data_IF_223961608828
#
_entry.id   IF_223961608828
#
_cell.length_a   1.000
_cell.length_b   1.000
_cell.length_c   1.000
_cell.angle_alpha   90.00
_cell.angle_beta   90.00
_cell.angle_gamma   90.00
#
_symmetry.space_group_name_H-M   'P 1'
#
loop_
_entity.id
_entity.type
_entity.pdbx_description
1 polymer ?
#
# COMPACT_ATOMS: atom_id res chain seq x y z
N UNK A 1 -4.79 -5.83 15.23
CA UNK A 1 -3.53 -5.28 14.33
C UNK A 1 -3.94 -4.35 13.34
N UNK A 2 -3.48 -3.32 13.18
CA UNK A 2 -3.58 -2.65 11.78
C UNK A 2 -3.79 -3.14 10.05
N UNK A 3 -4.69 -2.97 9.69
CA UNK A 3 -4.61 -3.77 8.45
C UNK A 3 -3.54 -4.28 7.42
N UNK A 4 -2.75 -3.16 7.49
CA UNK A 4 -1.15 -2.56 6.79
C UNK A 4 0.20 -3.58 7.63
N UNK A 5 -0.19 -3.74 8.63
CA UNK A 5 0.49 -4.50 9.52
C UNK A 5 0.76 -6.38 9.19
N UNK A 6 -0.74 -6.68 9.18
CA UNK A 6 -0.94 -7.81 8.35
C UNK A 6 -0.57 -8.36 6.86
N UNK A 7 -0.80 -7.27 5.81
CA UNK A 7 -0.41 -7.58 4.61
C UNK A 7 1.29 -7.64 4.65
N UNK A 8 1.98 -6.79 5.25
CA UNK A 8 3.32 -6.26 5.76
C UNK A 8 4.06 -8.25 6.06
N UNK A 9 3.18 -8.78 7.14
CA UNK A 9 3.63 -10.07 7.30
C UNK A 9 3.12 -11.12 6.50
N UNK A 10 1.98 -10.79 5.66
CA UNK A 10 1.64 -12.43 4.72
C UNK A 10 2.90 -11.62 3.70
N UNK A 11 3.38 -10.41 3.55
CA UNK A 11 4.70 -10.23 2.37
C UNK A 11 5.30 -10.60 2.65
N UNK A 12 5.80 -10.80 4.07
CA UNK A 12 7.60 -11.23 4.16
C UNK A 12 7.02 -12.80 3.83
N UNK A 13 6.25 -13.11 4.47
CA UNK A 13 6.05 -14.92 4.00
C UNK A 13 6.43 -15.05 2.32
N UNK A 14 5.44 -14.31 1.63
CA UNK A 14 5.77 -14.28 0.14
C UNK A 14 7.38 -14.15 -0.47
N UNK A 15 7.91 -13.23 -0.08
CA UNK A 15 9.38 -13.04 0.00
C UNK A 15 10.30 -14.20 0.54
N UNK A 16 9.95 -15.63 1.28
CA UNK A 16 10.57 -16.02 1.42
C UNK A 16 10.17 -17.26 0.44
N UNK A 17 8.86 -17.22 0.22
CA UNK A 17 8.51 -18.49 -0.88
C UNK A 17 9.18 -17.97 -2.29
N UNK A 18 9.51 -16.75 -2.75
CA UNK A 18 9.83 -16.30 -3.40
C UNK A 18 11.51 -16.72 -3.58
N UNK A 19 12.45 -16.33 -2.64
CA UNK A 19 13.26 -16.94 -2.10
C UNK A 19 13.85 -18.41 -2.34
N UNK A 20 12.77 -19.37 -1.66
CA UNK A 20 12.73 -20.48 -2.01
C UNK A 20 12.51 -20.97 -3.14
N UNK A 21 11.72 -20.56 -4.17
CA UNK A 21 11.07 -20.81 -5.49
C UNK A 21 12.85 -20.63 -6.85
N UNK A 22 13.63 -19.44 -6.29
CA UNK A 22 14.69 -18.75 -6.87
C UNK A 22 15.44 -20.64 -6.70
N UNK A 23 15.87 -20.41 -5.45
CA UNK A 23 16.68 -21.39 -4.59
C UNK A 23 16.79 -23.17 -5.52
N UNK A 24 15.18 -23.18 -5.00
CA UNK A 24 14.75 -24.82 -5.95
C UNK A 24 15.33 -24.95 -7.27
N UNK A 25 14.80 -23.62 -7.90
CA UNK A 25 15.31 -23.85 -9.69
C UNK A 25 16.67 -23.84 -9.95
N UNK A 26 17.08 -23.04 -8.84
CA UNK A 26 18.81 -22.95 -9.35
C UNK A 26 19.71 -24.46 -8.76
N UNK A 27 19.15 -24.78 -7.71
CA UNK A 27 19.67 -26.22 -7.91
C UNK A 27 19.42 -27.26 -8.64
N UNK A 28 18.05 -27.31 -9.07
CA UNK A 28 17.29 -28.15 -10.59
C UNK A 28 18.13 -28.34 -11.97
N UNK A 29 18.38 -26.43 -12.33
CA UNK A 29 18.82 -26.15 -13.40
C UNK A 29 20.12 -25.72 -13.24
N UNK A 30 20.54 -24.89 -12.52
CA UNK A 30 21.95 -24.42 -12.30
C UNK A 30 23.58 -24.86 -12.02
N UNK A 31 23.21 -26.06 -11.08
CA UNK A 31 24.53 -27.09 -11.34
C UNK A 31 24.41 -28.01 -11.93
N UNK A 32 25.79 -28.19 -12.21
CA UNK A 32 26.26 -29.54 -12.80
C UNK A 32 25.98 -30.60 -12.37
N UNK A 33 26.25 -30.62 -10.48
CA UNK A 33 26.15 -31.87 -10.01
C UNK A 33 24.90 -31.43 -8.99
N UNK A 34 24.64 -32.72 -8.91
CA UNK A 34 23.21 -32.93 -7.40
C UNK A 34 23.67 -33.13 -6.87
N UNK A 35 23.54 -32.13 -5.90
CA UNK A 35 23.35 -32.31 -3.88
C UNK A 35 22.67 -32.83 -3.38
N UNK A 36 20.98 -32.67 -4.01
CA UNK A 36 19.62 -33.15 -3.69
C UNK A 36 19.05 -33.98 -4.90
N UNK A 37 18.37 -34.71 -3.88
CA UNK A 37 17.09 -35.11 -4.70
C UNK A 37 16.35 -34.17 -5.34
N UNK A 38 16.75 -34.40 -7.01
CA UNK A 38 16.23 -33.36 -8.07
C UNK A 38 14.54 -34.13 -8.15
N UNK A 39 13.77 -35.09 -7.81
CA UNK A 39 12.70 -35.59 -7.98
C UNK A 39 11.81 -34.40 -6.23
N UNK A 40 12.37 -34.75 -5.19
CA UNK A 40 12.08 -34.29 -3.77
C UNK A 40 11.65 -32.81 -4.29
N UNK A 41 13.40 -32.08 -4.80
CA UNK A 41 12.78 -30.46 -4.94
C UNK A 41 12.09 -30.31 -6.32
N UNK A 42 11.87 -30.77 -7.10
CA UNK A 42 10.59 -30.63 -8.22
C UNK A 42 9.03 -30.94 -7.47
N UNK A 43 9.30 -31.73 -6.55
CA UNK A 43 7.76 -31.63 -5.97
C UNK A 43 7.37 -30.55 -4.60
N UNK A 44 8.64 -29.70 -4.35
CA UNK A 44 8.88 -29.05 -3.15
C UNK A 44 8.62 -27.89 -3.77
N UNK A 45 9.10 -27.15 -5.15
CA UNK A 45 8.98 -26.51 -6.37
C UNK A 45 7.19 -26.31 -6.67
N UNK A 46 7.13 -27.12 -6.84
CA UNK A 46 5.25 -26.96 -7.14
C UNK A 46 4.20 -27.03 -5.83
N UNK A 47 4.83 -27.62 -4.83
CA UNK A 47 3.86 -27.40 -3.90
C UNK A 47 4.07 -25.36 -3.11
N UNK A 48 5.45 -25.14 -2.98
CA UNK A 48 5.85 -23.71 -3.42
C UNK A 48 5.35 -23.29 -4.49
N UNK A 49 5.12 -23.05 -5.66
CA UNK A 49 4.42 -22.29 -6.62
C UNK A 49 2.88 -22.73 -6.10
N UNK A 50 2.17 -23.50 -5.38
CA UNK A 50 0.47 -23.26 -4.96
C UNK A 50 0.67 -22.44 -4.24
N UNK A 51 1.19 -22.74 -2.65
CA UNK A 51 1.18 -21.66 -1.95
C UNK A 51 1.81 -20.64 -2.22
N UNK A 52 2.60 -20.15 -2.66
CA UNK A 52 2.69 -18.60 -3.67
C UNK A 52 1.87 -18.08 -3.92
N UNK A 53 0.85 -18.89 -4.82
CA UNK A 53 -0.50 -18.12 -6.02
C UNK A 53 -1.56 -18.02 -4.52
N UNK A 54 -1.91 -19.11 -3.88
CA UNK A 54 -3.15 -19.04 -3.08
C UNK A 54 -2.88 -17.57 -2.03
N UNK A 55 -1.59 -17.18 -1.76
CA UNK A 55 -1.14 -16.40 -0.57
C UNK A 55 -1.21 -15.19 -1.56
N UNK A 56 -0.75 -15.08 -2.50
CA UNK A 56 -0.81 -13.62 -3.48
C UNK A 56 -2.19 -13.23 -3.85
N UNK A 57 -3.15 -14.31 -4.14
CA UNK A 57 -4.56 -14.31 -4.11
C UNK A 57 -5.24 -13.47 -2.67
N UNK A 58 -5.05 -14.39 -1.63
CA UNK A 58 -5.07 -13.43 -0.36
C UNK A 58 -4.78 -12.21 -0.55
N UNK A 59 -3.39 -11.62 -0.56
CA UNK A 59 -2.90 -10.33 -0.66
C UNK A 59 -3.73 -9.27 -1.50
N UNK A 60 -3.50 -10.02 -2.62
CA UNK A 60 -4.37 -9.17 -4.17
C UNK A 60 -6.01 -8.65 -3.60
N UNK A 61 -6.54 -9.75 -2.75
CA UNK A 61 -7.99 -9.28 -2.25
C UNK A 61 -8.04 -8.18 -1.31
N UNK A 62 -7.11 -8.20 -0.24
CA UNK A 62 -6.98 -7.00 0.11
C UNK A 62 -6.41 -5.56 -0.12
N UNK A 63 -5.75 -5.61 -1.05
CA UNK A 63 -5.26 -4.70 -1.87
C UNK A 63 -6.43 -3.95 -3.01
N UNK A 64 -7.66 -5.05 -3.51
CA UNK A 64 -8.39 -4.48 -4.20
C UNK A 64 -9.18 -4.14 -3.60
N UNK A 65 -9.79 -4.85 -2.37
CA UNK A 65 -10.70 -3.99 -1.24
C UNK A 65 -10.33 -2.41 -0.63
N UNK A 66 -9.31 -2.10 -0.61
CA UNK A 66 -8.18 -1.36 -0.18
C UNK A 66 -8.57 -0.04 -1.42
N UNK A 67 -8.42 -0.14 -2.55
CA UNK A 67 -8.49 0.20 -3.82
C UNK A 67 -10.08 0.85 -3.99
N UNK A 68 -10.78 -0.25 -4.16
CA UNK A 68 -12.20 0.05 -4.35
C UNK A 68 -13.07 0.80 -2.80
N UNK A 69 -12.75 0.75 -1.96
CA UNK A 69 -12.55 1.37 -0.67
C UNK A 69 -12.74 2.67 -0.67
N UNK A 70 -11.47 2.86 -0.93
CA UNK A 70 -10.71 4.49 -0.97
C UNK A 70 -11.02 5.37 -2.25
N UNK A 71 -11.24 5.03 -3.47
CA UNK A 71 -11.04 5.53 -4.90
C UNK A 71 -10.01 6.71 -4.74
N UNK A 72 -9.16 6.31 -4.05
CA UNK A 72 -7.76 7.51 -4.28
C UNK A 72 -7.02 7.46 -5.56
N UNK A 73 -6.92 8.20 -6.11
CA UNK A 73 -5.45 8.08 -7.02
C UNK A 73 -4.46 7.56 -6.34
N UNK A 74 -3.99 6.45 -7.61
CA UNK A 74 -2.62 5.78 -6.84
C UNK A 74 -1.79 6.70 -6.82
N UNK A 75 -1.24 6.84 -5.48
CA UNK A 75 0.28 7.38 -5.81
C UNK A 75 1.55 6.67 -6.31
N UNK A 76 2.47 8.05 -6.88
CA UNK A 76 3.53 6.54 -7.89
C UNK A 76 3.91 5.78 -7.44
N UNK A 77 4.16 5.47 -6.12
CA UNK A 77 4.74 4.04 -5.41
C UNK A 77 3.62 3.21 -5.53
N UNK A 78 2.30 3.51 -5.36
CA UNK A 78 1.12 2.74 -5.51
C UNK A 78 1.02 1.84 -6.65
N UNK A 79 1.05 3.12 -7.84
CA UNK A 79 1.32 2.58 -9.49
C UNK A 79 2.20 1.83 -9.94
N UNK A 80 3.90 1.76 -9.09
CA UNK A 80 4.56 0.64 -9.70
C UNK A 80 4.18 -0.60 -9.08
N UNK A 81 3.58 -0.63 -7.69
CA UNK A 81 3.17 -1.68 -6.82
C UNK A 81 2.26 -2.51 -7.75
N UNK A 82 1.37 -1.90 -8.40
CA UNK A 82 -0.09 -2.13 -8.85
C UNK A 82 0.52 -2.70 -10.34
N UNK A 83 1.40 -2.43 -11.06
CA UNK A 83 2.53 -2.64 -12.60
C UNK A 83 3.02 -3.63 -12.48
N UNK A 84 3.73 -4.33 -11.15
CA UNK A 84 4.50 -5.17 -10.52
C UNK A 84 3.94 -6.27 -10.34
N UNK A 85 2.61 -6.02 -9.60
CA UNK A 85 1.07 -7.12 -9.17
C UNK A 85 0.80 -7.43 -10.64
N UNK A 86 0.70 -7.05 -11.69
CA UNK A 86 -0.32 -7.09 -12.75
C UNK A 86 0.40 -7.92 -14.04
N UNK A 87 1.95 -7.72 -14.04
CA UNK A 87 3.04 -8.03 -14.33
C UNK A 87 3.07 -9.87 -14.16
N UNK A 88 3.19 -9.64 -12.40
CA UNK A 88 3.39 -10.93 -11.85
C UNK A 88 2.10 -12.05 -12.64
N UNK A 89 1.35 -11.89 -12.25
CA UNK A 89 0.08 -12.61 -12.75
C UNK A 89 -0.12 -12.64 -14.36
N UNK A 90 0.16 -11.99 -15.24
CA UNK A 90 0.37 -12.16 -16.48
C UNK A 90 1.63 -13.55 -17.13
N UNK A 91 2.62 -12.61 -16.22
CA UNK A 91 3.58 -13.96 -16.20
C UNK A 91 3.48 -15.36 -15.99
N UNK A 92 2.59 -15.54 -14.85
CA UNK A 92 2.19 -16.92 -14.24
C UNK A 92 1.33 -17.37 -14.53
N UNK A 93 0.06 -16.87 -15.99
CA UNK A 93 -0.71 -17.58 -16.63
C UNK A 93 0.37 -18.10 -17.82
N UNK A 94 1.58 -16.71 -18.80
CA UNK A 94 2.40 -17.20 -19.61
C UNK A 94 3.09 -18.14 -19.28
N UNK A 95 3.60 -18.11 -17.65
CA UNK A 95 4.07 -19.89 -17.25
C UNK A 95 3.79 -20.96 -17.56
N UNK A 96 2.46 -20.81 -17.07
CA UNK A 96 1.11 -22.07 -16.96
C UNK A 96 0.81 -22.70 -18.53
N UNK A 97 0.96 -21.55 -19.23
CA UNK A 97 0.01 -21.91 -20.48
C UNK A 97 1.55 -22.24 -21.62
N UNK A 98 2.86 -21.72 -21.13
CA UNK A 98 3.95 -23.02 -21.36
C UNK A 98 4.03 -24.33 -20.87
N UNK A 99 3.85 -24.52 -19.77
CA UNK A 99 4.14 -26.14 -19.18
C UNK A 99 2.92 -26.68 -20.03
N UNK A 100 1.39 -26.28 -20.08
CA UNK A 100 0.31 -27.20 -20.26
C UNK A 100 0.37 -27.12 -21.70
N UNK A 101 0.41 -25.88 -22.35
CA UNK A 101 -0.17 -25.98 -23.85
C UNK A 101 0.77 -25.48 -24.79
N UNK A 102 1.64 -25.00 -24.80
CA UNK A 102 2.80 -24.73 -25.76
C UNK A 102 3.88 -25.04 -25.00
N UNK A 103 4.47 -26.71 -25.47
CA UNK A 103 5.28 -26.96 -25.01
C UNK A 103 6.37 -26.77 -25.52
N UNK A 104 6.71 -26.38 -26.86
CA UNK A 104 7.88 -25.26 -27.53
C UNK A 104 8.43 -24.82 -27.03
N UNK A 105 7.84 -23.71 -26.20
CA UNK A 105 8.05 -22.45 -25.06
C UNK A 105 8.98 -23.17 -23.58
N UNK A 106 8.87 -24.25 -23.65
CA UNK A 106 9.43 -25.01 -21.98
C UNK A 106 10.43 -24.30 -22.13
N UNK A 107 11.48 -24.37 -22.38
CA UNK A 107 12.87 -23.50 -22.53
C UNK A 107 12.96 -22.26 -22.03
N UNK A 108 11.69 -21.64 -21.91
CA UNK A 108 11.89 -20.18 -21.59
C UNK A 108 11.07 -19.68 -20.34
N UNK A 109 10.24 -21.27 -19.76
CA UNK A 109 9.82 -21.37 -18.53
C UNK A 109 10.81 -21.07 -17.10
N UNK A 110 11.85 -20.83 -17.48
CA UNK A 110 13.36 -20.76 -16.44
C UNK A 110 13.40 -19.03 -16.13
N UNK A 111 13.22 -18.51 -17.54
CA UNK A 111 13.58 -16.83 -17.66
C UNK A 111 12.31 -16.30 -17.01
N UNK A 112 11.24 -16.93 -17.42
CA UNK A 112 10.01 -15.87 -16.70
C UNK A 112 9.81 -16.10 -14.92
N UNK A 113 10.39 -17.40 -14.21
CA UNK A 113 9.97 -17.87 -13.60
C UNK A 113 10.88 -16.56 -12.44
N UNK A 114 12.53 -16.36 -13.33
CA UNK A 114 13.17 -15.31 -12.36
C UNK A 114 13.08 -13.97 -12.70
N UNK A 115 11.71 -13.56 -13.71
CA UNK A 115 11.10 -12.76 -13.99
C UNK A 115 10.12 -12.33 -12.89
N UNK A 116 9.45 -13.47 -12.83
CA UNK A 116 8.59 -13.33 -11.72
C UNK A 116 8.92 -13.04 -10.37
N UNK A 117 10.16 -14.04 -10.03
CA UNK A 117 10.68 -13.35 -8.83
C UNK A 117 10.91 -12.17 -8.61
N UNK A 118 11.82 -11.00 -9.80
CA UNK A 118 12.46 -10.21 -9.36
C UNK A 118 11.18 -9.21 -9.19
N UNK A 119 10.08 -9.30 -10.27
CA UNK A 119 8.92 -8.31 -9.61
C UNK A 119 7.88 -8.61 -8.56
N UNK A 120 8.04 -9.46 -8.17
CA UNK A 120 7.89 -9.73 -6.88
C UNK A 120 8.52 -9.45 -5.66
N UNK A 121 10.25 -9.06 -5.94
CA UNK A 121 10.87 -8.71 -4.98
C UNK A 121 10.79 -7.14 -4.90
N UNK A 122 10.68 -6.52 -5.93
CA UNK A 122 10.17 -5.21 -6.45
C UNK A 122 9.03 -4.50 -5.99
N UNK A 123 7.73 -5.58 -5.98
CA UNK A 123 6.25 -5.26 -5.49
C UNK A 123 6.41 -5.18 -3.85
N UNK A 124 6.87 -5.87 -3.65
CA UNK A 124 7.14 -6.54 -2.19
C UNK A 124 7.99 -4.88 -1.47
N UNK A 125 9.00 -4.43 -2.16
CA UNK A 125 10.22 -3.43 -1.95
C UNK A 125 9.34 -2.47 -1.88
N UNK A 126 8.54 -2.13 -2.80
CA UNK A 126 7.25 -0.89 -3.42
C UNK A 126 6.48 -0.82 -1.52
N UNK A 127 6.01 -1.83 -1.00
CA UNK A 127 4.82 -1.55 -0.54
C UNK A 127 5.44 -2.04 0.53
N UNK A 128 5.86 -3.61 1.15
CA UNK A 128 5.88 -3.91 2.74
C UNK A 128 7.51 -3.70 3.24
N UNK A 129 7.85 -3.14 2.05
CA UNK A 129 9.78 -3.43 2.42
C UNK A 129 9.78 -1.46 3.31
N UNK A 130 8.87 -0.80 2.13
CA UNK A 130 8.71 1.02 2.69
C UNK A 130 8.24 0.85 3.69
N UNK A 131 6.93 -0.08 4.13
CA UNK A 131 6.06 0.30 5.14
C UNK A 131 6.70 -0.04 6.53
N UNK A 132 8.00 -1.43 6.36
CA UNK A 132 8.44 -1.77 7.22
C UNK A 132 9.78 -0.63 8.14
N UNK A 133 10.32 -0.10 7.04
CA UNK A 133 11.42 0.96 6.86
C UNK A 133 11.34 2.24 7.35
N UNK A 134 9.72 3.14 6.98
CA UNK A 134 8.97 3.86 7.54
C UNK A 134 8.63 3.83 9.40
N UNK A 135 8.23 2.52 9.12
CA UNK A 135 7.70 2.18 10.91
C UNK A 135 8.60 1.94 11.91
N UNK A 136 9.64 1.85 11.12
CA UNK A 136 10.71 0.69 12.08
C UNK A 136 10.90 -0.40 12.61
N UNK A 137 9.72 -1.40 11.35
CA UNK A 137 9.47 -2.51 11.85
C UNK A 137 7.99 -2.56 12.44
N UNK A 138 7.17 -1.56 12.76
CA UNK A 138 6.63 -1.55 13.37
C UNK A 138 6.38 -0.46 14.68
N UNK A 139 7.38 -0.64 15.42
CA UNK A 139 7.92 -0.03 16.77
C UNK A 139 7.72 1.24 16.94
N UNK A 140 7.51 2.50 15.97
CA UNK A 140 7.52 3.41 16.18
C UNK A 140 6.18 4.21 16.47
N UNK A 141 6.51 4.78 17.25
CA UNK A 141 5.43 5.83 18.47
C UNK A 141 5.97 6.93 17.73
N UNK A 142 5.15 7.75 17.47
CA UNK A 142 5.19 9.61 16.70
C UNK A 142 6.36 9.87 17.44
N UNK A 143 7.13 10.53 17.15
CA UNK A 143 7.39 12.03 17.53
C UNK A 143 8.97 11.78 16.17
N UNK A 144 8.43 13.65 16.16
CA UNK A 144 9.18 14.55 15.85
C UNK A 144 10.50 14.74 14.73
N UNK A 145 9.80 15.46 13.56
CA UNK A 145 10.86 16.67 12.76
C UNK A 145 10.36 16.60 11.20
N UNK A 146 9.63 17.50 10.87
CA UNK A 146 9.86 17.81 9.44
C UNK A 146 9.81 19.84 9.61
N UNK A 147 11.05 19.72 9.30
CA UNK A 147 11.30 21.22 8.80
C UNK A 147 10.56 21.85 7.99
N UNK A 148 10.39 23.29 8.23
CA UNK A 148 9.47 24.11 7.41
C UNK A 148 9.99 24.49 6.18
N UNK A 149 9.26 23.67 4.98
CA UNK A 149 9.00 24.15 4.23
C UNK A 149 8.47 25.78 3.33
N UNK A 150 8.95 26.92 3.11
CA UNK A 150 7.99 27.76 3.11
C UNK A 150 6.88 27.18 2.02
N UNK A 151 5.87 27.42 1.96
CA UNK A 151 5.12 26.92 0.82
C UNK A 151 4.46 28.48 0.61
N UNK A 152 4.42 28.97 -0.41
CA UNK A 152 4.07 30.42 -1.00
C UNK A 152 2.37 30.48 -0.09
N UNK A 153 1.96 31.43 0.41
CA UNK A 153 1.13 31.63 1.47
C UNK A 153 -0.14 31.88 0.71
N UNK A 154 -0.82 30.56 0.00
CA UNK A 154 -2.34 30.74 0.15
C UNK A 154 -2.90 30.52 1.50
N UNK A 155 -3.67 31.64 1.94
CA UNK A 155 -4.36 31.15 3.18
C UNK A 155 -5.56 30.74 2.99
N UNK A 156 -5.67 29.46 3.20
CA UNK A 156 -6.71 28.30 4.04
C UNK A 156 -7.33 28.86 5.07
N UNK A 157 -8.41 29.17 4.57
CA UNK A 157 -9.65 29.98 5.92
C UNK A 157 -10.65 29.00 6.24
N UNK A 158 -11.12 28.83 7.08
CA UNK A 158 -12.36 28.13 7.56
C UNK A 158 -13.35 28.88 7.18
N UNK A 159 -14.28 28.31 6.22
CA UNK A 159 -15.73 28.94 5.56
C UNK A 159 -16.57 28.02 6.59
N UNK A 160 -17.67 28.66 6.91
CA UNK A 160 -18.46 28.37 7.95
C UNK A 160 -20.07 28.56 7.39
N UNK A 161 -20.01 28.95 6.37
CA UNK A 161 -21.62 28.55 5.21
C UNK A 161 -22.04 27.09 5.02
N UNK A 162 -23.21 26.99 5.28
CA UNK A 162 -24.14 25.67 5.10
C UNK A 162 -23.47 24.37 3.91
N UNK A 163 -23.51 25.34 2.90
CA UNK A 163 -23.17 24.45 1.50
C UNK A 163 -21.94 24.22 1.34
N UNK A 164 -20.73 24.93 1.91
CA UNK A 164 -19.58 24.15 2.18
C UNK A 164 -19.25 23.46 3.04
N UNK A 165 -20.05 23.22 4.21
CA UNK A 165 -19.87 22.31 5.30
C UNK A 165 -20.78 20.56 4.48
N UNK A 166 -21.91 20.84 4.16
CA UNK A 166 -22.17 20.12 3.21
C UNK A 166 -21.85 19.70 2.08
N UNK A 167 -20.96 20.27 1.03
CA UNK A 167 -20.08 19.50 -0.14
C UNK A 167 -18.91 19.05 1.23
N UNK A 168 -18.65 19.28 2.09
CA UNK A 168 -17.16 18.93 2.86
C UNK A 168 -17.64 17.00 3.39
N UNK A 169 -18.68 17.21 4.05
CA UNK A 169 -19.49 16.41 4.65
C UNK A 169 -19.77 14.93 3.37
N UNK A 170 -19.95 15.65 2.12
CA UNK A 170 -20.18 14.26 1.29
C UNK A 170 -18.98 13.56 0.96
N UNK A 171 -17.80 14.99 0.74
CA UNK A 171 -16.69 14.67 0.22
C UNK A 171 -15.56 13.57 1.39
N UNK A 172 -15.86 13.98 2.64
CA UNK A 172 -15.32 13.05 3.79
C UNK A 172 -15.65 12.19 3.29
N UNK A 173 -17.32 11.70 3.79
CA UNK A 173 -18.15 10.03 3.41
C UNK A 173 -17.12 9.42 2.61
N UNK A 174 -17.07 10.17 0.91
CA UNK A 174 -16.68 9.59 0.23
C UNK A 174 -14.70 9.15 -0.25
N UNK A 175 -14.66 9.77 0.91
CA UNK A 175 -12.81 9.58 0.57
C UNK A 175 -12.22 9.69 2.53
N UNK A 176 -12.64 9.99 3.18
CA UNK A 176 -12.26 9.82 4.37
C UNK A 176 -12.86 8.93 5.29
N UNK A 177 -14.06 8.88 5.80
CA UNK A 177 -14.60 8.05 6.64
C UNK A 177 -13.98 6.52 6.79
N UNK A 178 -13.81 6.21 5.68
CA UNK A 178 -13.05 4.57 5.84
C UNK A 178 -11.79 4.46 6.64
N UNK A 179 -10.94 5.67 6.82
CA UNK A 179 -10.23 5.62 7.38
C UNK A 179 -10.28 5.90 8.87
N UNK A 180 -10.92 7.16 9.06
CA UNK A 180 -11.07 8.24 9.83
C UNK A 180 -12.90 8.67 10.78
N UNK A 181 -13.28 8.22 11.71
CA UNK A 181 -14.06 8.05 12.57
C UNK A 181 -14.31 9.73 13.28
N UNK A 182 -15.38 10.23 12.59
CA UNK A 182 -15.70 11.54 13.02
C UNK A 182 -16.13 11.74 14.54
N UNK A 183 -17.03 10.69 15.21
CA UNK A 183 -17.65 10.54 15.98
C UNK A 183 -16.51 10.25 17.66
N UNK A 184 -15.30 9.76 17.16
CA UNK A 184 -14.23 9.10 18.13
C UNK A 184 -12.81 10.06 18.08
N UNK A 185 -11.76 10.03 19.09
CA UNK A 185 -10.58 10.09 18.98
C UNK A 185 -9.56 9.14 18.85
N UNK A 186 -10.26 7.88 19.13
CA UNK A 186 -9.64 6.75 18.99
C UNK A 186 -8.73 6.08 17.70
N UNK A 187 -8.25 5.46 18.10
CA UNK A 187 -7.19 4.97 16.75
C UNK A 187 -7.70 3.80 16.03
N UNK A 188 -8.05 3.94 14.67
CA UNK A 188 -8.63 2.57 14.07
C UNK A 188 -8.11 2.37 13.05
N UNK A 189 -7.97 2.80 11.67
CA UNK A 189 -7.33 2.75 9.95
C UNK A 189 -5.96 4.24 10.22
N UNK A 190 -7.14 5.12 10.31
CA UNK A 190 -6.39 6.48 10.54
C UNK A 190 -6.95 6.55 12.13
N UNK A 191 -6.41 8.05 12.75
CA UNK A 191 -6.97 8.55 13.42
C UNK A 191 -8.77 8.81 13.47
N UNK A 192 -8.90 9.20 14.62
CA UNK A 192 -10.57 9.54 15.01
C UNK A 192 -10.49 11.49 14.96
N UNK A 193 -11.37 11.50 14.49
CA UNK A 193 -11.30 13.38 13.71
C UNK A 193 -12.05 13.92 14.63
N UNK A 194 -12.85 13.51 15.85
CA UNK A 194 -13.68 14.03 16.82
C UNK A 194 -13.14 15.35 17.26
N UNK A 195 -13.35 16.92 17.10
CA UNK A 195 -12.49 18.09 17.30
C UNK A 195 -11.12 18.24 16.85
N UNK A 196 -10.94 17.29 15.46
CA UNK A 196 -9.75 17.60 14.93
C UNK A 196 -8.64 19.08 14.61
N UNK A 197 -9.93 19.87 14.44
CA UNK A 197 -8.91 21.07 14.13
C UNK A 197 -9.12 22.50 15.66
N UNK A 198 -10.18 21.53 16.65
CA UNK A 198 -10.22 21.83 18.17
C UNK A 198 -8.56 21.88 19.05
N UNK A 199 -8.28 20.88 18.51
CA UNK A 199 -6.82 20.03 19.25
C UNK A 199 -5.68 21.07 19.11
N UNK A 200 -4.77 21.53 19.83
CA UNK A 200 -3.72 22.13 19.36
C UNK A 200 -2.53 21.56 18.27
N UNK A 201 -2.59 19.91 18.26
CA UNK A 201 -1.80 19.46 17.07
C UNK A 201 -2.63 18.41 16.83
N UNK A 202 -2.21 17.98 15.66
CA UNK A 202 -2.65 16.88 14.88
C UNK A 202 -2.15 15.58 15.18
N UNK A 203 -3.24 14.50 15.19
CA UNK A 203 -2.58 13.20 15.92
C UNK A 203 -1.06 12.46 15.35
N UNK A 204 -0.96 12.62 14.51
CA UNK A 204 0.08 11.87 13.93
C UNK A 204 1.09 13.07 13.54
N UNK A 205 0.98 13.49 13.09
CA UNK A 205 2.17 14.82 12.17
C UNK A 205 2.65 15.88 13.40
N UNK A 206 2.07 15.43 14.50
CA UNK A 206 1.87 16.29 15.50
C UNK A 206 2.46 17.64 15.04
N UNK A 207 2.13 18.70 14.18
CA UNK A 207 1.83 20.01 13.46
C UNK A 207 0.05 20.85 14.35
N UNK A 208 0.59 22.20 14.11
CA UNK A 208 -0.01 22.73 14.72
C UNK A 208 -1.71 22.43 13.80
N UNK A 209 -2.80 22.14 14.49
CA UNK A 209 -4.00 21.97 13.75
C UNK A 209 -4.57 23.27 13.35
N UNK A 210 -4.15 23.56 12.23
CA UNK A 210 -4.41 25.06 11.52
C UNK A 210 -4.87 24.54 9.99
N UNK A 211 -6.40 25.31 9.56
CA UNK A 211 -6.86 25.25 8.21
C UNK A 211 -5.19 24.53 6.85
N UNK A 212 -4.18 25.80 7.57
CA UNK A 212 -3.25 25.63 6.33
C UNK A 212 -2.83 24.30 6.27
N UNK A 213 -2.41 23.60 8.11
CA UNK A 213 -1.66 22.53 8.02
C UNK A 213 -2.36 21.30 7.67
N UNK A 214 -4.03 21.70 7.89
CA UNK A 214 -4.62 20.26 7.37
C UNK A 214 -4.94 20.03 6.02
N UNK A 215 -4.91 21.21 5.40
CA UNK A 215 -4.72 21.69 3.96
C UNK A 215 -3.63 20.76 3.28
N UNK A 216 -2.25 21.38 3.52
CA UNK A 216 -1.29 20.58 3.97
C UNK A 216 -0.72 18.46 4.24
N UNK A 217 -1.57 18.59 4.98
CA UNK A 217 -1.31 16.96 5.37
C UNK A 217 -2.46 16.27 4.35
N UNK A 218 -3.57 17.10 3.96
CA UNK A 218 -4.49 16.18 2.65
C UNK A 218 -3.71 16.25 1.28
N UNK A 219 -3.36 16.96 0.86
CA UNK A 219 -1.96 17.18 0.00
C UNK A 219 -1.28 16.25 -0.07
N UNK A 220 -0.09 16.56 0.95
CA UNK A 220 1.00 15.92 1.13
C UNK A 220 0.99 15.22 2.62
N UNK A 221 0.45 14.22 2.61
CA UNK A 221 0.21 13.18 3.47
C UNK A 221 1.48 12.52 4.10
N UNK A 222 1.27 12.49 5.52
CA UNK A 222 2.16 12.09 6.62
C UNK A 222 2.21 10.35 6.54
N UNK A 223 3.19 9.32 6.33
CA UNK A 223 3.36 8.58 6.51
C UNK A 223 2.36 7.69 6.23
N UNK A 224 1.14 6.40 6.37
CA UNK A 224 0.63 5.92 5.61
C UNK A 224 -1.05 6.03 5.21
N UNK A 225 -1.05 7.71 5.26
CA UNK A 225 -2.57 8.35 4.98
C UNK A 225 -2.15 8.92 3.41
N UNK A 226 -3.16 8.26 2.09
CA UNK A 226 -3.29 8.45 1.12
C UNK A 226 -3.35 10.07 0.60
N UNK A 227 -1.99 10.22 -0.37
CA UNK A 227 -2.30 11.39 -0.95
C UNK A 227 -3.64 11.88 -1.78
N UNK A 228 -3.92 13.61 -1.32
CA UNK A 228 -4.84 13.90 -2.22
C UNK A 228 -5.09 15.13 -2.88
N UNK A 229 -3.56 15.08 -3.39
CA UNK A 229 -3.19 16.53 -4.10
C UNK A 229 -4.19 16.93 -5.65
N UNK A 230 -4.60 15.90 -5.62
CA UNK A 230 -5.70 16.20 -7.01
C UNK A 230 -6.72 17.17 -6.72
N UNK A 231 -7.21 17.06 -5.56
CA UNK A 231 -8.23 17.98 -5.14
C UNK A 231 -8.51 19.64 -5.52
N UNK A 232 -9.29 20.13 -6.04
CA UNK A 232 -9.00 21.46 -5.92
C UNK A 232 -9.05 22.43 -4.69
N UNK A 233 -8.79 23.46 -4.61
CA UNK A 233 -8.72 24.54 -3.39
C UNK A 233 -9.73 24.67 -2.49
N UNK A 234 -10.94 24.18 -3.84
CA UNK A 234 -12.07 24.48 -2.95
C UNK A 234 -12.76 23.52 -2.27
N UNK A 235 -12.14 22.07 -2.86
CA UNK A 235 -12.77 21.17 -2.07
C UNK A 235 -12.27 20.94 -1.22
N UNK A 236 -10.59 21.27 -0.89
CA UNK A 236 -10.09 21.53 0.43
C UNK A 236 -10.76 22.45 1.70
N UNK A 237 -11.11 23.47 0.75
CA UNK A 237 -11.79 24.40 1.95
C UNK A 237 -13.20 23.69 2.10
N UNK A 238 -13.99 23.19 1.47
CA UNK A 238 -15.26 22.73 2.12
C UNK A 238 -14.54 21.60 2.86
N UNK A 239 -13.70 20.96 3.09
CA UNK A 239 -13.33 19.28 3.74
C UNK A 239 -13.01 19.99 5.27
N UNK A 240 -12.66 21.51 5.06
CA UNK A 240 -12.18 22.09 6.14
C UNK A 240 -12.88 22.99 7.15
N UNK A 241 -13.87 23.23 6.36
CA UNK A 241 -15.41 23.67 6.93
C UNK A 241 -16.07 22.59 7.61
N UNK A 242 -16.03 21.22 6.82
CA UNK A 242 -17.10 20.04 7.98
C UNK A 242 -15.87 19.64 8.80
N UNK A 243 -14.62 19.57 8.96
CA UNK A 243 -14.02 19.09 9.78
C UNK A 243 -13.85 19.91 10.99
N UNK A 244 -14.26 21.31 10.79
CA UNK A 244 -14.20 22.24 11.98
C UNK A 244 -16.24 22.40 12.34
N UNK A 245 -16.62 21.83 12.28
CA UNK A 245 -17.97 21.00 12.64
C UNK A 245 -17.77 19.69 13.60
N UNK A 246 -16.76 19.41 13.67
CA UNK A 246 -16.50 18.00 14.61
C UNK A 246 -15.90 17.84 15.83
#
# INVERSE_FOLDING_TARGET
MPIFFIKSLLSILLFILTIFAIFTMFEVFGRLENRFNIERLKKLHRLNGKVYILLYILIAYFCLDFVVKTKAEPSPRATFHAIFAISVITLLFLKLSFIHIYKKFYNQVKIIGILIALLTIGMIGTSAGYYLLITKFGIDIPVKRVEKIRFEEKRFYVKNDTESIVKGKELYESKCSFCHETSSTKWGVGPGHKGILKNPLLPVSKKPATPENVANQIRNPYKDMPSFSYLSDEDILNLIAYLNTL
#
